data_IF_455000327690
#
_entry.id   IF_455000327690
#
_cell.length_a   1.000
_cell.length_b   1.000
_cell.length_c   1.000
_cell.angle_alpha   90.00
_cell.angle_beta   90.00
_cell.angle_gamma   90.00
#
_symmetry.space_group_name_H-M   'P 1'
#
loop_
_entity.id
_entity.type
_entity.pdbx_description
1 polymer ?
#
# COMPACT_ATOMS: atom_id res chain seq x y z
N UNK A 1 23.81 -8.50 -13.51
CA UNK A 1 22.40 -9.41 -13.32
C UNK A 1 21.69 -8.07 -13.44
N UNK A 2 20.66 -7.73 -14.96
CA UNK A 2 20.35 -6.22 -14.72
C UNK A 2 19.17 -6.64 -13.82
N UNK A 3 18.96 -5.90 -12.11
CA UNK A 3 17.58 -5.95 -11.67
C UNK A 3 16.65 -5.25 -12.54
N UNK A 4 15.81 -6.21 -12.08
CA UNK A 4 14.15 -5.51 -12.90
C UNK A 4 14.13 -4.32 -12.37
N UNK A 5 13.90 -3.05 -13.02
CA UNK A 5 13.11 -1.58 -12.29
C UNK A 5 11.97 -1.88 -11.76
N UNK A 6 11.77 -1.25 -10.89
CA UNK A 6 10.13 -1.33 -10.17
C UNK A 6 9.07 -0.32 -11.07
N UNK A 7 8.25 -0.83 -11.25
CA UNK A 7 6.98 -0.14 -12.21
C UNK A 7 6.52 0.49 -11.54
N UNK A 8 6.55 1.72 -11.79
CA UNK A 8 5.22 2.84 -11.28
C UNK A 8 4.05 3.59 -12.09
N UNK A 9 3.19 3.61 -11.53
CA UNK A 9 1.76 3.77 -12.61
C UNK A 9 1.71 5.55 -11.60
N UNK A 10 1.84 6.38 -12.16
CA UNK A 10 1.36 7.95 -11.68
C UNK A 10 0.22 8.47 -12.38
N UNK A 11 -0.72 8.89 -11.32
CA UNK A 11 -1.98 9.22 -12.48
C UNK A 11 -2.03 10.96 -11.82
N UNK A 12 -2.39 11.31 -12.44
CA UNK A 12 -1.92 12.93 -11.93
C UNK A 12 -2.79 13.88 -12.60
N UNK A 13 -3.71 14.88 -12.90
CA UNK A 13 -4.66 15.59 -14.05
C UNK A 13 -3.12 16.61 -14.32
N UNK A 14 -2.86 17.19 -13.09
CA UNK A 14 -1.91 18.13 -13.24
C UNK A 14 -0.77 18.24 -14.21
N UNK A 15 -0.34 18.14 -15.79
CA UNK A 15 0.18 17.72 -16.24
C UNK A 15 2.07 18.24 -16.08
N UNK A 16 1.80 19.44 -15.70
CA UNK A 16 3.20 19.84 -15.07
C UNK A 16 3.68 19.55 -13.59
N UNK A 17 3.05 18.82 -12.49
CA UNK A 17 3.14 17.92 -11.90
C UNK A 17 3.82 16.27 -11.99
N UNK A 18 2.72 16.04 -12.80
CA UNK A 18 2.74 14.40 -13.45
C UNK A 18 4.34 14.72 -14.61
N UNK A 19 4.70 15.68 -15.12
CA UNK A 19 5.78 15.64 -16.07
C UNK A 19 7.12 15.80 -15.13
N UNK A 20 7.01 16.64 -14.00
CA UNK A 20 8.35 16.67 -12.45
C UNK A 20 8.42 15.72 -12.51
N UNK A 21 7.50 15.00 -11.57
CA UNK A 21 7.58 13.63 -10.61
C UNK A 21 7.75 12.84 -11.40
N UNK A 22 7.60 12.61 -12.96
CA UNK A 22 8.11 11.39 -13.85
C UNK A 22 9.22 11.10 -14.11
N UNK A 23 10.24 12.76 -14.56
CA UNK A 23 11.19 12.64 -14.77
C UNK A 23 12.33 12.59 -13.96
N UNK A 24 11.81 12.84 -12.74
CA UNK A 24 12.71 12.83 -11.33
C UNK A 24 12.82 10.61 -10.36
N UNK A 25 11.50 11.04 -11.20
CA UNK A 25 11.36 9.34 -10.57
C UNK A 25 12.44 8.19 -11.92
N UNK A 26 12.52 8.85 -12.95
CA UNK A 26 13.04 8.02 -13.95
C UNK A 26 14.32 8.48 -13.88
N UNK A 27 15.55 9.37 -13.52
CA UNK A 27 16.38 9.65 -13.07
C UNK A 27 16.83 8.80 -11.76
N UNK A 28 15.69 8.35 -11.08
CA UNK A 28 16.60 7.62 -10.11
C UNK A 28 15.93 6.05 -9.94
N UNK A 29 16.19 5.54 -11.64
CA UNK A 29 16.16 4.20 -11.51
C UNK A 29 14.92 3.33 -12.03
N UNK A 30 13.34 4.01 -11.50
CA UNK A 30 11.93 3.58 -11.90
C UNK A 30 11.73 3.36 -13.09
N UNK A 31 10.88 2.35 -13.71
CA UNK A 31 10.18 2.40 -14.63
C UNK A 31 8.93 3.23 -14.73
N UNK A 32 8.55 4.45 -15.62
CA UNK A 32 7.45 5.22 -14.83
C UNK A 32 6.63 5.12 -16.13
N UNK A 33 5.30 4.55 -15.79
CA UNK A 33 3.78 5.01 -16.61
C UNK A 33 2.95 6.05 -16.19
N UNK A 34 2.66 6.76 -16.82
CA UNK A 34 1.22 7.63 -16.64
C UNK A 34 0.10 7.88 -17.49
N UNK A 35 -0.88 8.69 -16.12
CA UNK A 35 -2.31 8.29 -16.76
C UNK A 35 -2.35 9.82 -16.01
N UNK A 36 -3.54 10.67 -17.29
CA UNK A 36 -4.08 12.07 -16.42
C UNK A 36 -5.51 11.77 -16.24
N UNK A 37 -5.75 11.04 -16.34
CA UNK A 37 -7.79 10.38 -16.20
C UNK A 37 -7.55 9.29 -15.85
N UNK A 38 -8.82 8.85 -14.80
CA UNK A 38 -9.59 7.66 -14.42
C UNK A 38 -9.21 6.64 -15.33
N UNK A 39 -10.18 7.47 -16.93
CA UNK A 39 -10.17 5.77 -17.70
C UNK A 39 -8.52 5.32 -18.82
N UNK A 40 -7.91 6.53 -18.39
CA UNK A 40 -6.15 6.26 -18.97
C UNK A 40 -6.16 5.24 -17.52
N UNK A 41 -5.75 5.67 -16.40
CA UNK A 41 -5.40 4.35 -15.49
C UNK A 41 -6.06 2.91 -15.68
N UNK A 42 -7.29 3.18 -15.98
CA UNK A 42 -7.61 1.49 -15.81
C UNK A 42 -7.46 0.88 -16.88
N UNK A 43 -7.15 1.73 -18.59
CA UNK A 43 -6.11 1.20 -19.13
C UNK A 43 -4.72 0.24 -19.11
N UNK A 44 -4.24 1.26 -18.01
CA UNK A 44 -3.05 0.90 -18.17
C UNK A 44 -2.92 -0.29 -16.90
N UNK A 45 -3.74 -0.39 -16.24
CA UNK A 45 -3.97 -1.42 -15.37
C UNK A 45 -4.25 -2.91 -15.60
N UNK A 46 -5.29 -2.61 -16.55
CA UNK A 46 -5.23 -3.82 -17.11
C UNK A 46 -4.34 -4.32 -18.53
N UNK A 47 -3.31 -3.79 -18.88
CA UNK A 47 -2.13 -3.95 -19.46
C UNK A 47 -0.72 -4.40 -18.96
N UNK A 48 -0.75 -3.72 -17.50
CA UNK A 48 0.29 -4.71 -16.53
C UNK A 48 -0.02 -3.53 -15.36
N UNK A 49 0.03 -4.53 -14.68
CA UNK A 49 -0.19 -4.16 -12.85
C UNK A 49 1.01 -3.55 -12.20
N UNK A 50 1.15 -2.19 -11.67
CA UNK A 50 2.11 -1.79 -11.43
C UNK A 50 2.60 -2.06 -10.44
N UNK A 51 4.32 -2.47 -9.80
CA UNK A 51 4.63 -2.70 -8.47
C UNK A 51 4.44 -1.44 -7.21
N UNK A 52 4.43 -0.02 -7.92
CA UNK A 52 3.58 1.02 -6.51
C UNK A 52 2.52 1.85 -7.78
N UNK A 53 1.40 1.79 -7.28
CA UNK A 53 0.45 2.72 -7.97
C UNK A 53 0.37 4.44 -6.89
N UNK A 54 0.67 5.91 -7.56
CA UNK A 54 0.41 7.01 -7.29
C UNK A 54 -0.90 7.14 -7.95
N UNK A 55 -1.60 7.96 -6.77
CA UNK A 55 -2.88 8.29 -7.10
C UNK A 55 -3.29 9.70 -6.47
N UNK A 56 -3.47 11.03 -7.68
CA UNK A 56 -4.32 11.95 -7.32
C UNK A 56 -5.76 11.61 -6.83
N UNK A 57 -7.06 11.81 -5.72
CA UNK A 57 -7.55 11.95 -5.59
C UNK A 57 -8.54 12.29 -6.15
N UNK A 58 -9.02 13.06 -6.77
CA UNK A 58 -9.27 14.32 -7.52
C UNK A 58 -8.78 13.95 -8.72
N UNK A 59 -9.40 13.73 -9.78
CA UNK A 59 -9.50 13.87 -11.49
C UNK A 59 -10.89 13.87 -12.16
N UNK A 60 -10.57 14.67 -13.05
CA UNK A 60 -11.36 15.32 -13.83
C UNK A 60 -12.88 14.40 -14.70
N UNK A 61 -12.55 13.13 -14.59
CA UNK A 61 -13.58 12.22 -15.20
C UNK A 61 -13.45 10.84 -14.14
N UNK A 62 -13.35 11.04 -12.68
CA UNK A 62 -13.36 9.69 -11.68
C UNK A 62 -12.23 10.94 -10.87
N UNK A 63 -12.50 9.44 -9.67
CA UNK A 63 -12.32 9.86 -8.13
C UNK A 63 -11.14 8.55 -7.86
N UNK A 64 -9.92 9.07 -7.70
CA UNK A 64 -8.76 8.28 -7.45
C UNK A 64 -8.50 6.98 -6.49
N UNK A 65 -9.54 7.21 -5.32
CA UNK A 65 -10.24 6.04 -4.59
C UNK A 65 -10.81 4.78 -5.70
N UNK A 66 -11.75 4.88 -6.67
CA UNK A 66 -12.36 4.05 -7.11
C UNK A 66 -11.12 3.23 -7.64
N UNK A 67 -10.43 3.91 -8.40
CA UNK A 67 -9.18 3.32 -9.08
C UNK A 67 -8.39 2.59 -8.21
N UNK A 68 -8.40 2.77 -6.88
CA UNK A 68 -7.43 2.41 -5.63
C UNK A 68 -8.12 1.20 -5.49
N UNK A 69 -9.77 0.85 -4.98
CA UNK A 69 -10.64 -0.63 -4.97
C UNK A 69 -10.56 -1.44 -5.81
N UNK A 70 -10.60 -0.82 -7.37
CA UNK A 70 -10.20 -1.91 -8.71
C UNK A 70 -8.89 -2.45 -8.87
N UNK A 71 -7.89 -1.47 -8.22
CA UNK A 71 -6.58 -2.13 -8.05
C UNK A 71 -6.48 -3.07 -6.79
N UNK A 72 -7.12 -3.07 -5.53
CA UNK A 72 -7.28 -3.82 -4.63
C UNK A 72 -7.90 -5.06 -4.98
N UNK A 73 -8.66 -5.19 -5.79
CA UNK A 73 -9.53 -6.52 -6.37
C UNK A 73 -8.35 -7.90 -7.44
N UNK A 74 -7.57 -6.94 -7.55
CA UNK A 74 -6.26 -7.39 -8.70
C UNK A 74 -5.00 -7.58 -7.86
N UNK A 75 -4.53 -7.08 -6.89
CA UNK A 75 -2.90 -6.95 -6.43
C UNK A 75 -2.93 -6.70 -5.11
N UNK A 76 -1.75 -6.85 -4.28
CA UNK A 76 -1.89 -6.11 -2.50
C UNK A 76 -0.49 -5.11 -3.07
N UNK A 77 -0.21 -5.01 -3.93
CA UNK A 77 1.16 -3.65 -4.26
C UNK A 77 0.58 -2.64 -3.59
N UNK A 78 1.30 -1.49 -2.86
CA UNK A 78 1.34 -0.36 -2.91
C UNK A 78 0.74 0.37 -3.40
N UNK A 79 -0.10 1.23 -2.38
CA UNK A 79 -0.83 2.73 -3.04
C UNK A 79 -0.30 3.85 -2.81
N UNK A 80 0.21 5.24 -3.10
CA UNK A 80 0.32 6.25 -2.27
C UNK A 80 -0.74 7.02 -2.90
N UNK A 81 -1.29 7.84 -2.43
CA UNK A 81 -2.46 8.77 -2.19
C UNK A 81 -1.58 10.05 -2.32
N UNK A 82 -1.66 11.25 -2.97
CA UNK A 82 -1.68 12.71 -2.88
C UNK A 82 -2.50 13.35 -2.86
N UNK A 83 -2.29 14.52 -2.20
CA UNK A 83 -4.00 14.72 -1.51
C UNK A 83 -3.65 16.61 -1.27
N UNK A 84 -4.65 17.30 -1.40
CA UNK A 84 -4.86 18.47 -1.16
C UNK A 84 -4.98 19.00 0.48
N UNK A 85 -5.28 19.79 0.97
CA UNK A 85 -4.68 19.93 2.97
C UNK A 85 -6.27 19.88 2.98
N UNK A 86 -7.38 20.11 1.52
CA UNK A 86 -9.05 20.47 2.46
C UNK A 86 -9.57 18.48 2.58
N UNK A 87 -8.87 17.56 2.11
CA UNK A 87 -8.98 16.28 2.13
C UNK A 87 -9.20 15.62 2.90
N UNK A 88 -9.43 15.84 4.34
CA UNK A 88 -9.02 15.57 5.91
C UNK A 88 -10.25 14.10 5.60
N UNK A 89 -11.70 14.70 5.09
CA UNK A 89 -12.67 13.09 4.76
C UNK A 89 -12.20 12.32 3.79
N UNK A 90 -11.36 12.67 2.53
CA UNK A 90 -11.15 11.75 1.22
C UNK A 90 -9.85 11.04 2.26
N UNK A 91 -8.73 11.55 2.79
CA UNK A 91 -7.65 10.76 3.37
C UNK A 91 -8.63 9.54 4.46
N UNK A 92 -9.84 9.84 5.09
CA UNK A 92 -10.86 9.07 6.40
C UNK A 92 -10.88 7.84 5.19
N UNK A 93 -11.55 8.20 4.14
CA UNK A 93 -12.11 6.97 3.12
C UNK A 93 -11.51 6.49 2.53
N UNK A 94 -10.17 7.12 1.87
CA UNK A 94 -8.87 6.47 1.04
C UNK A 94 -8.13 5.09 1.85
N UNK A 95 -8.13 5.38 3.24
CA UNK A 95 -7.45 4.76 4.24
C UNK A 95 -8.25 3.23 4.33
N UNK A 96 -9.97 4.15 4.14
CA UNK A 96 -10.94 2.45 4.34
C UNK A 96 -10.86 2.09 2.84
N UNK A 97 -10.64 2.46 1.98
CA UNK A 97 -10.33 2.25 0.68
C UNK A 97 -9.12 1.53 0.11
N UNK A 98 -8.36 1.32 1.21
CA UNK A 98 -6.89 0.36 0.72
C UNK A 98 -5.44 0.91 0.57
N UNK A 99 -5.44 2.04 0.99
CA UNK A 99 -4.24 3.09 0.35
C UNK A 99 -3.39 3.14 1.55
N UNK A 100 -2.13 2.65 1.44
CA UNK A 100 -0.90 2.54 1.91
C UNK A 100 -0.54 3.90 2.47
N UNK A 101 -0.13 5.03 1.91
CA UNK A 101 0.09 6.41 2.43
C UNK A 101 0.07 7.59 1.78
N UNK A 102 -0.56 8.42 2.50
CA UNK A 102 -0.94 9.65 2.22
C UNK A 102 0.12 10.86 2.33
N UNK A 103 0.44 11.00 0.82
CA UNK A 103 1.11 12.36 0.97
C UNK A 103 0.44 13.90 0.73
N UNK A 104 0.73 14.91 1.67
CA UNK A 104 -0.40 16.06 1.29
C UNK A 104 0.53 17.18 0.55
N UNK A 105 -0.15 17.37 -0.39
CA UNK A 105 0.26 18.74 -1.86
C UNK A 105 0.03 20.17 -0.63
N UNK A 106 1.07 20.76 -0.97
CA UNK A 106 2.41 20.88 -1.64
C UNK A 106 3.64 20.13 -0.48
N UNK A 107 4.35 19.31 -1.59
CA UNK A 107 5.60 18.10 -0.48
C UNK A 107 6.35 18.16 -0.94
N UNK A 108 7.86 18.21 -0.31
CA UNK A 108 9.12 17.69 -0.62
C UNK A 108 8.85 16.90 -1.67
N UNK A 109 10.12 16.77 -2.87
CA UNK A 109 10.43 15.63 -3.12
C UNK A 109 11.41 14.93 -2.84
N UNK A 110 12.01 15.16 -1.95
CA UNK A 110 12.66 14.38 -0.84
C UNK A 110 11.99 13.32 0.09
N UNK A 111 10.98 14.30 0.15
CA UNK A 111 10.18 13.45 1.28
C UNK A 111 9.39 12.06 0.33
N UNK A 112 8.29 12.53 -0.75
CA UNK A 112 8.09 11.94 -2.17
C UNK A 112 8.55 10.28 -1.90
N UNK A 113 9.85 10.77 -2.44
CA UNK A 113 11.01 10.15 -2.77
C UNK A 113 11.10 8.91 -1.89
N UNK A 114 11.52 9.53 -0.31
CA UNK A 114 11.51 8.74 0.42
C UNK A 114 10.21 7.62 0.96
N UNK A 115 9.16 7.90 0.98
CA UNK A 115 8.13 7.39 0.59
C UNK A 115 7.68 6.24 -0.10
N UNK A 116 8.05 6.52 -1.34
CA UNK A 116 8.16 5.11 -2.67
C UNK A 116 8.99 4.69 -2.46
N UNK A 117 10.39 4.82 -2.02
CA UNK A 117 11.62 3.85 -1.52
C UNK A 117 10.90 3.00 -0.49
N UNK A 118 10.43 3.55 0.59
CA UNK A 118 10.30 2.91 1.85
C UNK A 118 9.04 1.32 1.60
N UNK A 119 7.76 2.42 0.03
CA UNK A 119 6.54 1.53 0.07
C UNK A 119 7.34 0.41 -0.40
N UNK A 120 8.05 0.19 -1.37
CA UNK A 120 8.98 -0.45 -2.57
C UNK A 120 9.88 -1.44 -1.84
N UNK A 121 10.50 -0.75 -0.93
CA UNK A 121 11.35 -1.85 0.04
C UNK A 121 10.68 -2.60 0.65
N UNK A 122 9.41 -2.02 1.24
CA UNK A 122 8.69 -3.13 1.95
C UNK A 122 8.37 -4.24 1.54
N UNK A 123 7.77 -3.90 0.39
CA UNK A 123 6.57 -4.97 -0.51
C UNK A 123 8.30 -6.10 -0.88
N UNK A 124 9.33 -5.52 -1.22
CA UNK A 124 10.52 -6.29 -1.74
C UNK A 124 10.81 -7.30 -0.65
N UNK A 125 10.89 -6.74 1.00
CA UNK A 125 11.30 -7.52 2.24
C UNK A 125 10.14 -8.56 2.32
N UNK A 126 8.84 -8.14 2.16
CA UNK A 126 8.20 -9.34 2.20
C UNK A 126 7.98 -10.50 1.34
N UNK A 127 8.32 -9.91 -0.15
CA UNK A 127 8.07 -11.22 -0.74
C UNK A 127 9.47 -12.25 -0.67
N UNK A 128 10.60 -11.31 -0.37
CA UNK A 128 12.01 -12.14 0.09
C UNK A 128 11.61 -13.17 1.71
N UNK A 129 10.82 -12.43 2.20
CA UNK A 129 10.42 -13.17 3.77
C UNK A 129 9.25 -14.67 3.08
N UNK A 130 8.61 -14.03 2.15
CA UNK A 130 7.43 -15.36 2.11
C UNK A 130 8.62 -16.37 1.45
N UNK A 131 9.63 -16.08 0.48
CA UNK A 131 10.46 -17.03 -0.66
C UNK A 131 11.07 -17.85 0.52
N UNK A 132 11.81 -17.44 1.56
CA UNK A 132 12.58 -17.64 2.91
C UNK A 132 11.63 -19.04 3.47
N UNK A 133 10.45 -18.11 3.83
CA UNK A 133 10.05 -18.92 4.57
C UNK A 133 8.94 -20.29 3.75
N UNK A 134 8.94 -20.35 2.52
CA UNK A 134 8.58 -21.00 1.89
C UNK A 134 8.84 -23.22 1.85
N UNK A 135 9.78 -22.82 2.66
CA UNK A 135 10.28 -23.91 3.52
C UNK A 135 10.04 -24.62 4.66
N UNK A 136 8.87 -24.12 5.36
CA UNK A 136 8.37 -24.66 6.71
C UNK A 136 7.04 -23.58 6.99
N UNK A 137 5.89 -24.50 7.02
CA UNK A 137 4.44 -24.27 6.52
C UNK A 137 3.90 -22.78 6.11
N UNK A 138 3.00 -22.92 5.54
CA UNK A 138 2.46 -22.26 4.33
C UNK A 138 1.15 -20.76 5.19
N UNK A 139 0.74 -21.21 6.27
CA UNK A 139 -0.26 -21.04 6.88
C UNK A 139 -0.39 -20.82 8.52
N UNK A 140 -0.87 -19.53 8.81
CA UNK A 140 -0.95 -19.51 10.56
C UNK A 140 -2.67 -19.96 11.09
N UNK A 141 -2.98 -20.54 11.27
CA UNK A 141 -4.43 -20.50 11.80
C UNK A 141 -4.54 -20.64 12.94
N UNK A 142 -5.39 -19.48 13.66
CA UNK A 142 -5.95 -19.02 15.10
C UNK A 142 -7.33 -19.20 15.34
N UNK A 143 -7.82 -20.24 15.83
CA UNK A 143 -9.51 -20.26 15.39
C UNK A 143 -9.96 -20.66 13.86
N UNK A 144 -11.55 -19.55 13.74
CA UNK A 144 -11.43 -19.71 12.76
C UNK A 144 -10.80 -19.12 12.29
N UNK A 145 -9.97 -17.77 12.29
CA UNK A 145 -9.01 -17.34 11.16
C UNK A 145 -7.52 -17.96 10.63
N UNK A 146 -7.71 -17.97 9.30
CA UNK A 146 -6.71 -18.63 8.36
C UNK A 146 -5.96 -17.53 8.01
N UNK A 147 -4.33 -17.21 8.16
CA UNK A 147 -3.26 -16.24 7.15
C UNK A 147 -3.20 -17.44 6.32
N UNK A 148 -2.89 -17.32 4.81
CA UNK A 148 -2.29 -17.87 3.89
C UNK A 148 -1.20 -17.14 3.62
N UNK A 149 0.18 -17.18 3.90
CA UNK A 149 1.39 -16.62 3.50
C UNK A 149 1.81 -16.28 2.84
N UNK A 150 1.47 -17.12 1.68
CA UNK A 150 1.71 -17.62 0.34
C UNK A 150 1.13 -16.61 -0.65
N UNK A 151 -0.07 -16.45 -0.75
CA UNK A 151 -0.82 -14.93 -1.59
C UNK A 151 -1.23 -13.93 -0.61
N UNK A 152 -0.57 -13.81 0.47
CA UNK A 152 -1.01 -12.17 1.46
C UNK A 152 -2.47 -12.36 1.76
N UNK A 153 -3.50 -13.69 1.73
CA UNK A 153 -4.89 -13.66 2.03
C UNK A 153 -4.97 -14.09 3.58
N UNK A 154 -5.97 -13.96 3.91
CA UNK A 154 -6.49 -13.85 5.21
C UNK A 154 -8.03 -14.57 5.01
N UNK A 155 -8.10 -15.22 5.95
CA UNK A 155 -9.85 -15.97 5.66
C UNK A 155 -10.14 -16.14 7.02
N UNK A 156 -11.52 -15.84 7.27
CA UNK A 156 -12.64 -15.41 8.30
C UNK A 156 -13.64 -17.10 8.07
N UNK A 157 -13.47 -18.48 8.78
CA UNK A 157 -14.78 -19.10 8.44
C UNK A 157 -14.57 -19.60 7.19
N UNK A 158 -13.29 -19.50 5.90
CA UNK A 158 -13.05 -19.52 5.08
C UNK A 158 -13.65 -18.92 4.09
N UNK A 159 -14.13 -17.63 4.48
CA UNK A 159 -13.97 -16.08 3.51
C UNK A 159 -13.06 -15.36 3.39
N UNK A 160 -13.18 -14.65 2.46
CA UNK A 160 -11.48 -13.87 2.50
C UNK A 160 -12.43 -12.32 3.26
N UNK A 161 -11.57 -11.96 4.05
CA UNK A 161 -11.35 -11.12 4.58
C UNK A 161 -10.93 -9.71 3.96
N UNK A 162 -11.06 -9.48 2.36
CA UNK A 162 -10.45 -9.02 2.05
C UNK A 162 -9.45 -7.47 2.51
N UNK A 163 -8.72 -8.04 3.30
CA UNK A 163 -7.31 -7.04 4.13
C UNK A 163 -6.43 -6.51 3.06
N UNK A 164 -6.19 -5.59 3.39
CA UNK A 164 -5.07 -4.42 2.39
C UNK A 164 -4.00 -5.51 2.90
N UNK A 165 -2.48 -4.95 2.07
CA UNK A 165 -0.97 -5.82 2.36
C UNK A 165 -0.91 -5.00 3.79
N UNK A 166 -0.89 -3.45 4.18
CA UNK A 166 -0.63 -3.48 5.44
C UNK A 166 -1.34 -3.83 6.55
N UNK A 167 -3.09 -4.29 6.61
CA UNK A 167 -3.54 -5.06 7.37
C UNK A 167 -3.05 -6.31 7.46
N UNK A 168 -2.48 -7.47 6.58
CA UNK A 168 -2.40 -8.44 6.40
C UNK A 168 -0.86 -8.55 7.62
N UNK A 169 -0.32 -7.57 6.75
CA UNK A 169 1.05 -7.10 7.71
C UNK A 169 0.73 -7.30 9.26
N UNK A 170 0.26 -6.09 9.33
CA UNK A 170 -0.48 -6.19 10.95
C UNK A 170 -0.42 -7.67 11.58
N UNK A 171 -1.86 -8.14 11.12
CA UNK A 171 -2.18 -9.38 11.05
C UNK A 171 -1.27 -10.37 11.66
N UNK A 172 -0.33 -10.67 10.17
CA UNK A 172 0.64 -11.31 10.33
C UNK A 172 2.05 -11.13 11.54
N UNK A 173 2.50 -10.46 11.75
CA UNK A 173 3.01 -9.91 12.75
C UNK A 173 2.58 -10.11 14.33
N UNK A 174 1.15 -10.12 14.41
CA UNK A 174 0.51 -9.93 15.78
C UNK A 174 0.44 -11.87 15.93
N UNK A 175 -0.14 -12.24 14.61
CA UNK A 175 -0.29 -14.27 14.86
C UNK A 175 0.56 -14.88 14.66
N UNK A 176 1.71 -14.21 14.37
CA UNK A 176 3.16 -14.87 14.93
C UNK A 176 4.10 -14.74 15.73
N UNK A 177 3.57 -13.67 16.68
CA UNK A 177 3.52 -13.35 18.38
C UNK A 177 2.80 -13.36 18.98
N UNK A 178 1.59 -14.15 19.68
CA UNK A 178 0.40 -14.15 19.83
C UNK A 178 0.21 -13.59 21.80
N UNK A 179 2.26 -13.95 22.47
CA UNK A 179 1.88 -13.80 23.92
C UNK A 179 2.47 -12.56 23.83
N UNK A 180 2.87 -11.63 22.19
CA UNK A 180 3.90 -10.50 22.86
C UNK A 180 2.76 -9.36 22.54
N UNK A 181 3.14 -8.28 24.36
CA UNK A 181 2.23 -7.20 23.72
C UNK A 181 3.05 -6.12 22.74
N UNK A 182 2.50 -5.25 22.05
CA UNK A 182 3.43 -4.29 21.17
C UNK A 182 2.25 -2.91 21.90
N UNK A 183 3.37 -2.26 22.00
CA UNK A 183 3.22 -0.50 21.35
C UNK A 183 2.82 -0.31 20.36
N UNK A 184 2.11 1.12 19.59
CA UNK A 184 1.94 1.56 18.13
C UNK A 184 3.27 1.92 17.72
N UNK A 185 4.29 2.35 18.59
CA UNK A 185 5.24 2.28 17.56
C UNK A 185 6.07 1.71 17.36
N UNK A 186 6.08 0.43 18.13
CA UNK A 186 6.59 -0.67 17.93
C UNK A 186 6.13 -1.62 16.18
N UNK A 187 4.62 -1.67 16.50
CA UNK A 187 4.22 -1.73 15.08
C UNK A 187 4.18 -1.34 14.07
N UNK A 188 4.18 0.25 14.40
CA UNK A 188 4.86 0.54 13.15
C UNK A 188 6.53 0.86 12.45
N UNK A 189 6.87 0.75 13.29
CA UNK A 189 8.51 0.40 12.98
C UNK A 189 8.65 -1.12 12.71
N UNK A 190 7.55 -2.11 12.83
CA UNK A 190 8.25 -3.41 12.52
C UNK A 190 7.39 -3.43 11.08
N UNK A 191 6.10 -2.98 10.43
CA UNK A 191 6.05 -2.66 9.30
C UNK A 191 5.50 -1.90 8.59
N UNK A 192 6.25 -0.74 8.18
CA UNK A 192 6.63 0.53 7.80
C UNK A 192 7.99 0.94 7.98
N UNK A 193 8.73 0.60 9.02
CA UNK A 193 10.21 0.64 9.10
C UNK A 193 10.96 1.83 10.13
N UNK A 194 11.86 2.39 10.59
CA UNK A 194 12.28 3.06 11.27
C UNK A 194 12.33 4.54 10.28
N UNK A 195 11.01 5.52 10.67
CA UNK A 195 11.90 7.02 9.65
C UNK A 195 11.29 7.69 10.89
N UNK A 196 12.36 9.03 11.17
CA UNK A 196 12.00 9.99 11.30
C UNK A 196 10.67 10.39 11.32
N UNK A 197 9.63 10.86 12.50
CA UNK A 197 8.28 11.42 12.31
C UNK A 197 7.21 10.21 12.80
N UNK A 198 7.38 9.34 13.28
CA UNK A 198 6.76 8.31 13.43
C UNK A 198 4.62 8.60 14.08
N UNK A 199 4.32 8.82 13.04
CA UNK A 199 2.54 9.37 12.82
C UNK A 199 1.64 8.04 13.47
N UNK A 200 2.16 7.38 14.69
CA UNK A 200 1.03 6.57 15.02
C UNK A 200 -0.43 6.08 15.04
N UNK A 201 -1.13 7.67 14.28
CA UNK A 201 -2.23 7.32 14.34
C UNK A 201 -2.43 6.23 12.87
N UNK A 202 -1.69 6.09 12.37
CA UNK A 202 -1.92 5.35 11.22
C UNK A 202 -1.74 4.02 11.42
N UNK A 203 -1.67 3.62 12.98
CA UNK A 203 -1.42 2.05 13.46
C UNK A 203 -2.21 1.73 13.74
N UNK A 204 -3.00 3.32 14.85
CA UNK A 204 -4.27 2.92 15.35
C UNK A 204 -5.88 2.42 14.65
N UNK A 205 -5.50 3.17 13.51
CA UNK A 205 -6.54 2.89 12.11
C UNK A 205 -6.44 2.08 11.34
N UNK A 206 -5.54 1.41 10.94
CA UNK A 206 -5.05 0.05 10.27
C UNK A 206 -5.42 -0.85 11.11
N UNK A 207 -5.65 -0.87 12.67
CA UNK A 207 -6.19 -1.48 13.33
C UNK A 207 -7.39 -1.72 13.49
N UNK A 208 -8.03 -0.45 13.72
CA UNK A 208 -9.48 -0.23 13.85
C UNK A 208 -10.42 -0.92 12.33
N UNK A 209 -9.50 -1.06 11.34
CA UNK A 209 -10.14 -1.60 10.16
C UNK A 209 -10.09 -2.98 9.89
N UNK A 210 -8.86 -3.55 10.50
CA UNK A 210 -8.56 -4.88 10.81
C UNK A 210 -9.99 -5.30 11.34
N UNK A 211 -9.80 -5.32 12.71
CA UNK A 211 -10.64 -5.20 13.95
C UNK A 211 -12.17 -5.55 13.04
N UNK A 212 -12.74 -4.50 12.27
CA UNK A 212 -13.78 -4.03 11.76
C UNK A 212 -13.61 -5.48 10.81
N UNK A 213 -12.58 -5.91 9.93
CA UNK A 213 -12.85 -7.02 8.61
C UNK A 213 -13.02 -8.35 9.61
N UNK A 214 -12.25 -8.56 10.84
CA UNK A 214 -12.00 -10.16 11.25
C UNK A 214 -12.92 -10.29 12.38
N UNK A 215 -13.35 -9.49 12.69
CA UNK A 215 -15.00 -9.06 13.75
C UNK A 215 -13.96 -9.42 14.90
N UNK A 216 -13.43 -8.50 15.40
CA UNK A 216 -12.88 -8.46 16.69
C UNK A 216 -13.09 -7.22 17.30
#
# INVERSE_FOLDING_TARGET
MNEKKSLILMVEDEEQVLNTNCRMLRRRGYDVRTAQTAAEAYHQLEEQLPDLLILDIMLPDGNGLDICRRFREKTMNPVLFLTGKSDIRDRVEGLQQGGDYYLTKPYNFDEFLAVIQMLLERQKRMEEKIKEKFQSSRQITIGSLRLDLSDGHAYLNNADTGLTRTEFSLLRLLAENQEKIFSAKELYEAVWGSCAGTDTSTVRRHIFNLRTKIGA
#
